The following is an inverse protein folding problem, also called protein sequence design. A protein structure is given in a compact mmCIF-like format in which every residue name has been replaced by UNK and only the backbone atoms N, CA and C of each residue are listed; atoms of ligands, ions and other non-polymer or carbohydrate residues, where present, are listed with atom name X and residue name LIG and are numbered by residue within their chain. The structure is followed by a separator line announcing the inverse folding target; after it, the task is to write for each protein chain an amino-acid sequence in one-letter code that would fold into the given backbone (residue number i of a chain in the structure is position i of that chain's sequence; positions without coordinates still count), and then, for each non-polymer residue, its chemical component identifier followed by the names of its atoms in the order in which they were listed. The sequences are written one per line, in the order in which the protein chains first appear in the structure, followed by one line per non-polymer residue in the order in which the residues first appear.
data_IF_906054506916
#
_entry.id   IF_906054506916
#
_cell.length_a   1.000
_cell.length_b   1.000
_cell.length_c   1.000
_cell.angle_alpha   90.00
_cell.angle_beta   90.00
_cell.angle_gamma   90.00
#
_symmetry.space_group_name_H-M   'P 1'
#
loop_
_entity.id
_entity.type
_entity.pdbx_description
1 polymer ?
#
# COMPACT_ATOMS: atom_id res chain seq x y z
N UNK A 1 -4.77 -29.53 -14.38
CA UNK A 1 -5.56 -28.03 -14.26
C UNK A 1 -6.06 -28.48 -15.77
N UNK A 2 -7.32 -28.54 -16.49
CA UNK A 2 -7.80 -28.50 -17.58
C UNK A 2 -7.25 -26.92 -18.58
N UNK A 3 -7.26 -27.55 -19.76
CA UNK A 3 -6.90 -26.33 -20.74
C UNK A 3 -7.98 -25.50 -20.96
N UNK A 4 -9.51 -25.56 -20.50
CA UNK A 4 -10.21 -24.51 -20.33
C UNK A 4 -9.77 -23.53 -19.31
N UNK A 5 -9.95 -24.02 -18.06
CA UNK A 5 -9.78 -23.60 -16.44
C UNK A 5 -8.21 -22.69 -16.60
N UNK A 6 -7.50 -22.76 -17.41
CA UNK A 6 -6.15 -22.39 -17.89
C UNK A 6 -6.07 -20.99 -18.18
N UNK A 7 -7.38 -21.07 -19.71
CA UNK A 7 -7.33 -19.84 -20.07
C UNK A 7 -8.43 -19.31 -19.36
N UNK A 8 -9.63 -19.34 -18.95
CA UNK A 8 -10.26 -18.71 -18.12
C UNK A 8 -9.09 -17.54 -17.24
N UNK A 9 -7.88 -18.48 -16.21
CA UNK A 9 -7.25 -17.90 -15.14
C UNK A 9 -6.47 -16.17 -16.22
N UNK A 10 -5.33 -16.94 -17.09
CA UNK A 10 -5.07 -16.23 -18.16
C UNK A 10 -5.41 -15.20 -18.91
N UNK A 11 -6.82 -14.97 -18.74
CA UNK A 11 -7.69 -14.09 -19.63
C UNK A 11 -7.35 -12.67 -18.29
N UNK A 12 -7.64 -13.36 -16.90
CA UNK A 12 -7.36 -12.27 -16.08
C UNK A 12 -6.08 -11.98 -15.65
N UNK A 13 -4.55 -12.24 -16.42
CA UNK A 13 -3.66 -12.05 -15.56
C UNK A 13 -2.59 -11.59 -16.22
N UNK A 14 -2.43 -10.21 -15.55
CA UNK A 14 -1.83 -9.36 -15.95
C UNK A 14 0.02 -9.34 -15.78
N UNK A 15 1.15 -8.71 -17.15
CA UNK A 15 1.87 -9.19 -16.64
C UNK A 15 2.68 -7.96 -16.58
N UNK A 16 3.54 -7.56 -15.55
CA UNK A 16 4.30 -6.48 -15.32
C UNK A 16 5.77 -7.13 -15.14
N UNK A 17 6.82 -5.85 -15.12
CA UNK A 17 8.10 -6.05 -15.42
C UNK A 17 8.52 -7.10 -14.13
N UNK A 18 8.33 -7.08 -12.99
CA UNK A 18 8.80 -6.84 -11.88
C UNK A 18 7.94 -7.97 -10.98
N UNK A 19 6.32 -8.34 -11.82
CA UNK A 19 5.05 -9.03 -10.83
C UNK A 19 3.82 -9.15 -11.88
N UNK A 20 3.51 -10.36 -11.55
CA UNK A 20 2.36 -10.60 -12.19
C UNK A 20 0.85 -10.44 -11.39
N UNK A 21 -0.18 -9.56 -11.85
CA UNK A 21 -1.54 -9.16 -11.06
C UNK A 21 -2.40 -10.15 -11.61
N UNK A 22 -3.15 -10.93 -10.91
CA UNK A 22 -4.44 -11.32 -11.03
C UNK A 22 -5.80 -10.57 -10.65
N UNK A 23 -6.39 -10.24 -11.77
CA UNK A 23 -7.47 -9.55 -11.72
C UNK A 23 -8.46 -10.19 -11.10
N UNK A 24 -9.36 -9.94 -9.96
CA UNK A 24 -10.79 -10.64 -9.49
C UNK A 24 -11.81 -9.84 -10.37
N UNK A 25 -11.79 -8.55 -10.04
CA UNK A 25 -12.39 -7.62 -10.89
C UNK A 25 -11.52 -7.00 -12.36
N UNK A 26 -11.92 -7.23 -13.26
CA UNK A 26 -11.47 -6.65 -14.40
C UNK A 26 -11.70 -4.92 -14.38
N UNK A 27 -11.07 -4.69 -15.03
CA UNK A 27 -10.27 -2.85 -15.35
C UNK A 27 -10.83 -2.13 -13.89
N UNK A 28 -10.62 -2.82 -12.43
CA UNK A 28 -11.27 -2.10 -11.53
C UNK A 28 -10.90 -0.62 -11.43
N UNK A 29 -9.36 -0.34 -11.67
CA UNK A 29 -8.89 1.04 -11.96
C UNK A 29 -9.62 2.17 -12.48
N UNK A 30 -10.70 1.51 -13.81
CA UNK A 30 -11.53 2.73 -14.09
C UNK A 30 -12.44 2.49 -13.78
N UNK A 31 -13.29 1.68 -12.75
CA UNK A 31 -13.84 1.82 -11.58
C UNK A 31 -13.81 2.82 -10.51
N UNK A 32 -12.76 2.66 -9.79
CA UNK A 32 -12.63 3.79 -8.98
C UNK A 32 -11.13 4.39 -8.75
N UNK A 33 -12.01 5.47 -10.01
CA UNK A 33 -10.80 6.45 -9.85
C UNK A 33 -10.68 7.43 -8.94
N UNK A 34 -10.09 8.23 -8.35
CA UNK A 34 -9.60 8.72 -6.87
C UNK A 34 -9.68 7.69 -5.88
N UNK A 35 -9.95 7.11 -5.96
CA UNK A 35 -10.10 6.30 -4.50
C UNK A 35 -8.85 5.33 -4.11
N UNK A 36 -8.58 5.03 -2.80
CA UNK A 36 -7.16 4.76 -2.29
C UNK A 36 -7.41 3.27 -2.30
N UNK A 37 -6.28 2.68 -2.94
CA UNK A 37 -6.04 1.69 -3.36
C UNK A 37 -5.02 1.27 -2.16
N UNK A 38 -5.08 0.26 -1.09
CA UNK A 38 -5.08 -0.95 -0.53
C UNK A 38 -3.89 -1.84 -0.59
N UNK A 39 -2.70 -2.16 -0.68
CA UNK A 39 -2.38 -3.27 -0.89
C UNK A 39 -1.33 -3.96 0.84
N UNK A 40 -1.77 -5.24 0.75
CA UNK A 40 -1.46 -5.60 1.91
C UNK A 40 -0.76 -7.04 1.36
N UNK A 41 0.37 -7.64 2.48
CA UNK A 41 1.06 -8.77 2.00
C UNK A 41 0.45 -9.86 3.32
N UNK A 42 -0.16 -11.26 2.50
CA UNK A 42 -0.06 -12.36 2.67
C UNK A 42 0.33 -13.36 2.43
N UNK A 43 1.26 -13.42 3.29
CA UNK A 43 2.27 -14.24 3.19
C UNK A 43 3.32 -14.16 1.70
N UNK A 44 2.82 -14.63 1.18
CA UNK A 44 3.71 -14.71 0.07
C UNK A 44 3.02 -14.49 -1.23
N UNK A 45 1.69 -13.63 -1.02
CA UNK A 45 1.04 -12.52 -1.88
C UNK A 45 0.90 -11.60 -1.83
N UNK A 46 0.73 -10.52 -2.25
CA UNK A 46 0.02 -9.28 -2.05
C UNK A 46 -1.53 -9.23 -2.29
N UNK A 47 -2.48 -8.81 -1.67
CA UNK A 47 -3.96 -8.10 -2.02
C UNK A 47 -4.05 -7.06 -2.19
N UNK A 48 -4.77 -6.89 -3.47
CA UNK A 48 -4.69 -5.20 -3.26
C UNK A 48 -6.46 -4.88 -3.52
N UNK A 49 -7.11 -3.82 -2.48
CA UNK A 49 -8.46 -3.57 -2.12
C UNK A 49 -8.81 -2.35 -2.11
N UNK A 50 -10.19 -2.34 -1.96
CA UNK A 50 -10.66 -0.51 -1.56
C UNK A 50 -11.62 -1.26 -0.40
N UNK A 51 -11.24 0.11 0.36
CA UNK A 51 -12.09 -0.14 1.53
C UNK A 51 -12.98 0.93 1.45
N UNK A 52 -14.54 1.11 1.28
CA UNK A 52 -15.56 1.95 1.40
C UNK A 52 -16.79 1.57 2.53
N UNK A 53 -16.21 2.79 3.43
CA UNK A 53 -17.38 2.70 4.75
C UNK A 53 -16.93 1.34 5.61
N UNK A 54 -17.94 0.35 5.86
CA UNK A 54 -17.51 -1.12 6.24
C UNK A 54 -17.17 -2.22 4.97
N UNK A 55 -17.56 -1.72 4.27
CA UNK A 55 -17.03 -2.97 2.63
C UNK A 55 -15.78 -2.63 2.63
N UNK A 56 -15.05 -4.02 2.63
CA UNK A 56 -13.81 -4.58 1.78
C UNK A 56 -13.91 -5.23 0.42
N UNK A 57 -13.58 -5.12 -0.66
CA UNK A 57 -13.39 -5.65 -2.03
C UNK A 57 -12.27 -6.06 -2.76
N UNK A 58 -11.70 -7.11 -2.58
CA UNK A 58 -10.33 -7.31 -3.01
C UNK A 58 -10.47 -7.40 -4.82
N UNK A 59 -9.78 -6.84 -5.30
CA UNK A 59 -9.83 -6.43 -6.66
C UNK A 59 -8.95 -7.11 -7.25
N UNK A 60 -7.50 -7.48 -6.81
CA UNK A 60 -6.65 -7.81 -7.69
C UNK A 60 -5.80 -9.09 -6.69
N UNK A 61 -4.76 -10.01 -7.17
CA UNK A 61 -3.65 -10.83 -6.48
C UNK A 61 -2.56 -10.10 -6.92
N UNK A 62 -0.94 -9.87 -5.90
CA UNK A 62 0.10 -9.75 -6.44
C UNK A 62 0.92 -10.61 -6.66
N UNK A 63 1.65 -10.82 -7.69
CA UNK A 63 2.45 -12.33 -7.23
C UNK A 63 4.01 -11.75 -7.47
N UNK A 64 4.81 -11.97 -6.62
CA UNK A 64 6.33 -11.13 -6.90
C UNK A 64 6.75 -12.39 -8.39
N UNK A 65 7.76 -12.07 -9.13
CA UNK A 65 8.38 -12.75 -9.97
C UNK A 65 9.47 -13.16 -8.99
N UNK A 66 10.07 -12.79 -8.62
CA UNK A 66 11.40 -13.30 -7.68
C UNK A 66 10.71 -15.23 -6.86
N UNK A 67 9.58 -14.95 -6.32
CA UNK A 67 8.61 -16.06 -5.74
C UNK A 67 8.46 -16.82 -6.70
N UNK A 68 7.60 -16.37 -7.91
CA UNK A 68 6.60 -17.03 -8.54
C UNK A 68 6.98 -17.21 -10.19
N UNK A 69 7.01 -18.07 -10.71
CA UNK A 69 7.06 -18.26 -12.21
C UNK A 69 5.54 -18.50 -12.32
N UNK A 70 5.33 -18.56 -13.90
CA UNK A 70 3.52 -18.42 -14.63
C UNK A 70 3.18 -19.67 -14.56
N UNK A 71 3.75 -20.73 -14.63
CA UNK A 71 2.32 -21.58 -14.33
C UNK A 71 2.57 -22.36 -12.57
N UNK A 72 3.45 -21.98 -12.17
CA UNK A 72 3.30 -21.59 -10.69
C UNK A 72 2.04 -20.87 -10.04
N UNK A 73 1.78 -19.93 -10.67
CA UNK A 73 0.98 -18.97 -10.02
C UNK A 73 -0.59 -19.51 -10.14
N UNK A 74 -0.57 -20.01 -11.78
CA UNK A 74 -1.63 -20.86 -12.51
C UNK A 74 -1.86 -21.88 -11.26
N UNK A 75 -1.24 -22.34 -10.78
CA UNK A 75 -1.45 -23.89 -10.12
C UNK A 75 -2.00 -23.56 -8.94
N UNK A 76 -0.80 -22.64 -8.38
CA UNK A 76 -1.50 -21.59 -7.12
C UNK A 76 -2.93 -21.21 -6.84
N UNK A 77 -3.13 -20.40 -7.78
CA UNK A 77 -4.67 -20.06 -8.08
C UNK A 77 -5.67 -21.32 -8.67
N UNK A 78 -5.76 -22.21 -9.07
CA UNK A 78 -6.05 -23.63 -9.13
C UNK A 78 -6.82 -24.31 -7.93
N UNK A 79 -5.55 -23.94 -7.22
CA UNK A 79 -5.48 -24.58 -5.94
C UNK A 79 -6.00 -24.06 -4.66
N UNK A 80 -5.64 -22.43 -4.22
CA UNK A 80 -5.83 -21.99 -3.55
C UNK A 80 -6.95 -20.75 -4.08
N UNK A 81 -7.58 -20.40 -2.80
CA UNK A 81 -8.75 -19.01 -2.73
C UNK A 81 -8.76 -18.04 -1.88
N UNK A 82 -8.83 -17.05 -2.15
CA UNK A 82 -9.02 -15.84 -1.14
C UNK A 82 -10.55 -16.10 -0.58
N UNK A 83 -11.10 -15.04 0.32
CA UNK A 83 -12.23 -14.98 1.06
C UNK A 83 -12.17 -13.66 1.69
N UNK A 84 -13.14 -12.90 1.78
CA UNK A 84 -13.33 -11.72 2.59
C UNK A 84 -14.49 -11.89 3.27
N UNK A 85 -14.86 -12.18 4.92
CA UNK A 85 -15.90 -11.76 5.47
C UNK A 85 -16.29 -10.60 5.82
N UNK A 86 -17.68 -10.25 6.07
CA UNK A 86 -17.95 -9.09 6.11
C UNK A 86 -17.54 -8.82 7.54
N UNK A 87 -17.05 -7.39 8.01
CA UNK A 87 -16.94 -6.59 9.05
C UNK A 87 -17.46 -7.27 10.12
N UNK A 88 -16.72 -7.51 11.53
CA UNK A 88 -16.60 -7.33 13.22
C UNK A 88 -17.85 -9.46 12.91
N UNK A 89 -17.89 -9.58 12.08
CA UNK A 89 -18.70 -11.33 11.79
C UNK A 89 -17.19 -12.25 11.70
N UNK A 90 -18.15 -13.61 11.91
CA UNK A 90 -17.34 -14.62 11.56
C UNK A 90 -17.25 -15.21 10.15
N UNK A 91 -16.67 -15.47 9.57
CA UNK A 91 -16.82 -15.69 8.51
C UNK A 91 -17.00 -17.45 7.71
N UNK A 92 -17.97 -17.30 6.75
CA UNK A 92 -18.40 -18.66 6.24
C UNK A 92 -17.97 -18.99 4.72
N UNK A 93 -17.16 -19.54 4.52
CA UNK A 93 -16.21 -19.84 3.19
C UNK A 93 -16.71 -21.06 2.72
N UNK A 94 -17.49 -20.73 1.81
CA UNK A 94 -18.00 -21.57 0.67
C UNK A 94 -16.73 -23.14 -0.03
N UNK A 95 -17.17 -23.40 -0.60
CA UNK A 95 -16.18 -24.67 -1.69
C UNK A 95 -14.72 -24.51 -1.10
N UNK A 96 -14.34 -24.64 0.61
CA UNK A 96 -13.31 -24.25 1.24
C UNK A 96 -12.99 -26.24 1.56
N UNK A 97 -11.94 -26.85 1.38
CA UNK A 97 -11.80 -27.93 2.22
C UNK A 97 -10.60 -27.80 2.87
N UNK A 98 -9.73 -26.97 3.15
CA UNK A 98 -9.37 -26.87 4.75
C UNK A 98 -8.86 -24.92 4.40
N UNK A 99 -8.66 -24.61 5.79
CA UNK A 99 -8.26 -23.25 6.17
C UNK A 99 -6.82 -23.33 6.02
N UNK A 100 -6.26 -22.42 5.44
CA UNK A 100 -4.69 -22.49 5.44
C UNK A 100 -4.44 -21.72 5.99
N UNK A 101 -4.85 -20.01 5.92
CA UNK A 101 -4.45 -19.07 7.16
C UNK A 101 -5.57 -17.97 7.13
N UNK A 102 -5.83 -17.55 7.99
CA UNK A 102 -7.03 -16.36 8.42
C UNK A 102 -6.51 -15.06 8.96
N UNK A 103 -6.54 -13.77 8.72
CA UNK A 103 -6.06 -13.16 9.82
C UNK A 103 -7.44 -11.90 9.62
N UNK A 104 -7.45 -10.57 10.10
CA UNK A 104 -8.25 -9.72 10.57
C UNK A 104 -7.30 -8.19 9.27
N UNK A 105 -8.17 -8.05 8.44
CA UNK A 105 -7.87 -6.81 7.91
C UNK A 105 -8.88 -5.84 7.62
N UNK A 106 -9.05 -4.44 8.66
CA UNK A 106 -9.63 -3.60 8.97
C UNK A 106 -11.16 -4.49 9.40
N UNK A 107 -10.59 -4.80 10.03
CA UNK A 107 -12.00 -5.70 10.79
C UNK A 107 -12.71 -6.74 9.88
N UNK A 108 -12.35 -6.78 8.93
CA UNK A 108 -12.16 -8.22 8.03
C UNK A 108 -11.51 -9.49 8.05
N UNK A 109 -12.66 -10.40 8.00
CA UNK A 109 -11.49 -11.79 8.53
C UNK A 109 -11.01 -12.21 6.68
N UNK A 110 -10.09 -11.93 6.09
CA UNK A 110 -9.51 -12.71 5.00
C UNK A 110 -8.73 -13.78 5.63
N UNK A 111 -9.31 -14.44 4.18
CA UNK A 111 -8.56 -16.10 4.68
C UNK A 111 -8.45 -16.25 3.37
N UNK A 112 -7.38 -17.08 3.35
CA UNK A 112 -6.56 -18.27 2.20
C UNK A 112 -7.06 -19.55 2.81
N UNK A 113 -7.65 -20.28 1.82
CA UNK A 113 -8.13 -21.42 1.81
C UNK A 113 -7.67 -22.56 0.79
N UNK A 114 -7.81 -23.58 0.74
CA UNK A 114 -7.40 -24.66 0.42
C UNK A 114 -8.88 -24.99 -0.41
N UNK A 115 -8.91 -24.84 -1.98
CA UNK A 115 -10.16 -25.30 -2.29
C UNK A 115 -10.58 -26.65 -2.35
N UNK A 116 -12.18 -26.89 -2.13
CA UNK A 116 -12.91 -27.77 -1.85
C UNK A 116 -14.20 -27.88 -1.97
N UNK A 117 -14.60 -28.57 -1.73
CA UNK A 117 -16.51 -28.53 -1.59
C UNK A 117 -17.49 -28.53 -0.55
N UNK A 118 -16.69 -28.29 0.35
CA UNK A 118 -17.47 -27.98 1.76
C UNK A 118 -17.71 -26.21 2.17
N UNK A 119 -18.20 -26.39 3.17
CA UNK A 119 -18.46 -24.87 3.52
C UNK A 119 -17.67 -24.62 5.62
N UNK A 120 -16.54 -23.83 5.09
CA UNK A 120 -15.62 -24.15 6.68
C UNK A 120 -16.24 -22.80 7.41
N UNK A 121 -16.45 -22.68 8.69
CA UNK A 121 -16.50 -21.82 9.61
C UNK A 121 -15.19 -20.96 10.37
N UNK A 122 -14.64 -20.05 10.01
CA UNK A 122 -13.65 -19.18 10.72
C UNK A 122 -14.54 -18.10 11.26
N UNK A 123 -14.15 -18.48 12.73
CA UNK A 123 -14.24 -17.67 14.10
C UNK A 123 -13.22 -16.78 13.77
N UNK A 124 -14.10 -15.22 14.30
CA UNK A 124 -13.76 -14.15 14.52
C UNK A 124 -12.57 -14.03 15.65
N UNK A 125 -13.08 -15.00 16.75
CA UNK A 125 -12.15 -14.87 17.86
C UNK A 125 -10.88 -15.58 18.24
N UNK A 126 -9.70 -14.88 18.50
CA UNK A 126 -8.69 -15.26 18.40
C UNK A 126 -7.75 -14.97 16.91
N UNK A 127 -8.27 -14.34 16.00
CA UNK A 127 -7.56 -13.83 15.09
C UNK A 127 -6.85 -12.06 15.30
N UNK A 128 -5.95 -12.66 14.54
CA UNK A 128 -5.00 -11.27 15.07
C UNK A 128 -5.56 -10.32 13.60
N UNK A 129 -5.46 -9.13 14.25
CA UNK A 129 -5.60 -7.33 13.16
C UNK A 129 -4.08 -7.68 12.41
N UNK A 130 -3.89 -7.61 11.15
CA UNK A 130 -2.47 -7.50 9.99
C UNK A 130 -2.15 -6.12 10.41
N UNK A 131 -3.16 -5.04 10.22
CA UNK A 131 -2.81 -4.02 10.83
C UNK A 131 -2.45 -3.01 11.86
N UNK A 132 -2.60 -3.99 13.12
CA UNK A 132 -1.60 -3.72 14.57
C UNK A 132 -0.09 -3.68 14.57
N UNK A 133 0.21 -4.79 13.25
CA UNK A 133 1.84 -5.39 12.96
C UNK A 133 2.38 -4.47 12.02
N UNK A 134 1.13 -4.31 11.04
CA UNK A 134 1.91 -3.75 9.60
C UNK A 134 1.17 -2.45 9.08
N UNK A 135 2.09 -1.72 8.43
CA UNK A 135 1.19 -0.73 7.48
C UNK A 135 0.84 -1.31 5.83
N UNK A 136 -0.75 -1.29 5.87
CA UNK A 136 -0.78 -1.36 4.39
C UNK A 136 0.29 -0.07 3.38
N UNK A 137 0.55 -0.63 2.10
CA UNK A 137 0.85 0.25 1.39
C UNK A 137 -0.68 1.01 0.87
N UNK A 138 -0.69 2.35 0.52
CA UNK A 138 -1.57 2.78 0.01
C UNK A 138 -1.18 3.69 -1.39
N UNK A 139 -2.05 3.51 -2.01
CA UNK A 139 -2.23 4.57 -4.08
C UNK A 139 -3.42 4.78 -3.93
N UNK A 140 -2.95 6.10 -4.20
CA UNK A 140 -4.33 6.40 -5.77
C UNK A 140 -4.59 6.69 -6.71
N UNK A 141 -5.62 6.02 -7.29
CA UNK A 141 -6.11 5.78 -8.49
C UNK A 141 -6.17 7.49 -9.18
N UNK A 142 -5.88 7.58 -10.23
CA UNK A 142 -5.93 8.98 -10.78
C UNK A 142 -6.82 9.22 -11.68
N UNK A 143 -6.66 8.26 -12.82
CA UNK A 143 -7.10 8.09 -13.83
C UNK A 143 -7.93 6.91 -14.20
N UNK A 144 -8.29 6.54 -15.33
CA UNK A 144 -9.14 5.77 -15.85
C UNK A 144 -8.37 4.75 -16.62
N UNK A 145 -6.75 4.59 -17.16
CA UNK A 145 -5.66 4.00 -17.38
C UNK A 145 -5.01 3.60 -16.13
N UNK A 146 -5.58 3.45 -14.78
CA UNK A 146 -4.86 3.00 -13.62
C UNK A 146 -3.86 3.34 -13.36
N UNK A 147 -3.36 4.42 -13.27
CA UNK A 147 -1.82 5.49 -12.98
C UNK A 147 -2.40 5.57 -11.62
N UNK A 148 -1.23 4.69 -10.83
CA UNK A 148 -1.34 4.73 -9.32
C UNK A 148 -0.40 5.42 -8.99
N UNK A 149 -0.45 6.22 -7.83
CA UNK A 149 0.69 7.34 -6.98
C UNK A 149 0.61 7.01 -5.68
N UNK A 150 1.62 6.46 -4.55
CA UNK A 150 1.68 6.32 -3.50
C UNK A 150 1.38 7.41 -2.74
N UNK A 151 0.63 7.17 -1.60
CA UNK A 151 0.38 8.31 -0.56
C UNK A 151 1.24 8.10 0.74
N UNK A 152 2.01 9.30 1.27
CA UNK A 152 1.85 10.23 0.60
C UNK A 152 2.89 10.01 -0.42
N UNK A 153 2.85 10.95 -1.38
CA UNK A 153 3.73 11.19 -2.69
C UNK A 153 4.93 11.49 -1.83
N UNK A 154 6.01 10.96 -1.84
CA UNK A 154 7.15 11.62 -0.93
C UNK A 154 8.37 11.43 -2.50
N UNK A 155 9.17 12.20 -2.83
CA UNK A 155 10.60 12.40 -3.72
C UNK A 155 11.74 12.66 -3.01
N UNK A 156 12.70 11.67 -2.09
CA UNK A 156 14.11 11.75 -1.88
C UNK A 156 14.90 11.38 -2.58
N UNK A 157 15.89 12.69 -2.32
CA UNK A 157 16.96 12.40 -4.04
C UNK A 157 16.37 12.14 -5.44
N UNK A 158 15.41 12.73 -5.57
CA UNK A 158 14.78 12.48 -6.93
C UNK A 158 14.60 11.03 -7.24
N UNK A 159 14.23 10.05 -6.13
CA UNK A 159 13.73 9.07 -6.40
C UNK A 159 11.90 9.04 -5.40
N UNK A 160 11.02 8.52 -5.98
CA UNK A 160 9.81 8.44 -5.48
C UNK A 160 9.97 7.37 -4.31
N UNK A 161 9.50 7.43 -3.23
CA UNK A 161 9.42 6.25 -1.79
C UNK A 161 7.69 6.34 -1.72
N UNK A 162 7.67 4.74 -1.34
CA UNK A 162 5.99 4.60 -1.34
C UNK A 162 5.43 4.56 -0.34
N UNK A 163 6.85 5.14 1.11
CA UNK A 163 6.12 5.53 2.34
C UNK A 163 7.28 6.75 2.86
N UNK A 164 6.70 7.71 3.78
CA UNK A 164 7.76 8.83 4.47
C UNK A 164 9.17 7.92 4.99
N UNK A 165 10.49 8.29 4.39
CA UNK A 165 11.70 8.45 4.97
C UNK A 165 11.63 8.65 6.89
N UNK A 166 12.23 7.79 7.59
CA UNK A 166 12.59 8.12 9.03
C UNK A 166 14.23 8.67 8.74
N UNK A 167 13.93 10.14 8.82
CA UNK A 167 15.46 10.51 9.21
C UNK A 167 15.68 11.28 10.20
N UNK A 168 17.45 11.22 10.45
CA UNK A 168 17.32 11.86 12.06
C UNK A 168 18.61 13.11 11.59
N UNK A 169 18.36 13.92 12.40
CA UNK A 169 19.15 15.38 12.16
C UNK A 169 19.82 15.55 13.69
N UNK A 170 21.16 15.90 13.37
CA UNK A 170 21.94 17.02 14.86
C UNK A 170 21.67 18.19 14.58
N UNK A 171 20.62 18.53 15.44
CA UNK A 171 20.55 20.44 15.82
C UNK A 171 21.43 21.17 15.84
N UNK A 172 22.43 20.29 15.44
CA UNK A 172 24.10 21.31 15.94
C UNK A 172 24.87 21.35 14.75
N UNK A 173 24.85 20.53 13.97
CA UNK A 173 25.66 20.40 12.96
C UNK A 173 24.55 20.45 11.31
N UNK A 174 23.60 20.22 11.57
CA UNK A 174 22.42 19.82 10.70
C UNK A 174 21.46 21.25 10.34
N UNK A 175 21.35 21.19 8.72
CA UNK A 175 20.41 22.48 8.68
C UNK A 175 19.21 21.73 7.47
N UNK A 176 17.84 21.77 8.34
CA UNK A 176 16.68 21.46 7.79
C UNK A 176 15.86 22.76 7.68
N UNK A 177 15.57 22.46 5.94
CA UNK A 177 14.73 24.09 5.53
C UNK A 177 13.83 23.40 4.87
N UNK A 178 12.40 23.72 5.91
CA UNK A 178 11.07 23.73 4.86
C UNK A 178 10.61 24.85 4.17
N UNK A 179 10.05 24.80 3.13
CA UNK A 179 9.68 25.81 2.33
C UNK A 179 10.33 27.40 2.55
N UNK A 180 11.78 26.99 2.34
CA UNK A 180 12.38 28.33 2.80
C UNK A 180 12.31 28.63 4.43
N UNK A 181 12.03 27.80 5.32
CA UNK A 181 12.20 27.93 7.03
C UNK A 181 12.61 27.42 7.04
N UNK A 182 13.99 27.97 7.70
CA UNK A 182 14.64 27.07 8.84
C UNK A 182 13.61 26.56 10.10
N UNK A 183 14.16 25.13 9.95
CA UNK A 183 13.34 24.09 11.20
C UNK A 183 14.52 23.46 11.86
N UNK A 184 13.99 23.78 13.00
CA UNK A 184 15.20 23.46 14.42
C UNK A 184 14.44 22.23 15.10
N UNK A 185 14.40 20.54 14.14
CA UNK A 185 14.44 19.62 14.62
C UNK A 185 14.95 18.19 14.31
N UNK A 186 14.64 17.61 15.66
CA UNK A 186 15.77 16.51 15.18
C UNK A 186 15.28 14.83 14.94
N UNK A 187 14.16 15.01 14.25
CA UNK A 187 13.74 13.94 12.96
C UNK A 187 13.25 14.73 12.45
N UNK A 188 12.32 13.72 11.27
CA UNK A 188 11.31 13.76 10.19
C UNK A 188 10.96 12.17 9.92
N UNK A 189 9.55 12.17 10.12
CA UNK A 189 9.05 10.61 10.50
C UNK A 189 7.69 10.84 9.81
N UNK A 190 7.19 9.41 9.84
CA UNK A 190 5.91 9.88 9.04
C UNK A 190 4.57 9.68 10.41
N UNK A 191 3.38 10.79 9.96
CA UNK A 191 2.50 10.91 10.75
C UNK A 191 1.20 11.05 10.04
N UNK A 192 0.34 10.05 10.45
CA UNK A 192 -0.85 9.93 9.56
C UNK A 192 -0.37 9.63 8.23
N UNK A 193 -1.09 9.96 7.06
CA UNK A 193 -1.14 9.58 5.95
C UNK A 193 0.14 10.80 5.34
N UNK A 194 1.23 11.73 6.30
CA UNK A 194 1.84 12.39 5.89
C UNK A 194 3.21 12.37 6.21
N UNK A 195 3.69 13.50 6.39
CA UNK A 195 5.03 13.63 6.76
C UNK A 195 5.00 14.55 8.15
N UNK A 196 5.85 14.04 9.29
CA UNK A 196 5.57 14.73 10.43
C UNK A 196 7.40 15.06 10.94
N UNK A 197 7.41 16.63 11.42
CA UNK A 197 8.67 17.13 11.71
C UNK A 197 8.51 17.47 13.36
N UNK A 198 9.64 16.21 13.94
CA UNK A 198 9.55 16.44 15.39
C UNK A 198 10.96 16.84 16.31
N UNK A 199 10.64 17.52 17.31
CA UNK A 199 12.05 17.33 18.44
C UNK A 199 12.23 16.56 19.07
N UNK A 200 13.24 16.18 20.24
CA UNK A 200 13.49 14.98 20.83
C UNK A 200 12.50 15.20 21.99
N UNK A 201 11.91 13.39 22.25
CA UNK A 201 10.98 13.67 23.24
C UNK A 201 10.04 14.11 23.61
N UNK A 202 8.70 14.53 22.01
CA UNK A 202 8.10 14.65 21.85
C UNK A 202 7.20 13.91 21.07
N UNK A 203 5.76 13.35 21.35
CA UNK A 203 4.84 12.39 21.19
C UNK A 203 4.36 12.58 19.48
N UNK A 204 3.73 13.99 19.52
CA UNK A 204 3.04 14.85 18.53
C UNK A 204 4.28 15.51 17.52
N UNK A 205 4.29 16.27 16.63
CA UNK A 205 5.38 16.85 15.65
C UNK A 205 4.97 18.45 16.29
N UNK A 206 6.00 19.19 16.06
CA UNK A 206 5.65 20.30 15.97
C UNK A 206 5.43 21.52 14.82
N UNK A 207 4.95 20.51 13.70
CA UNK A 207 4.69 20.89 12.18
C UNK A 207 4.57 19.48 11.50
N UNK A 208 3.65 19.51 10.72
CA UNK A 208 2.90 18.17 9.76
C UNK A 208 2.43 18.59 8.49
N UNK A 209 2.38 17.82 7.26
CA UNK A 209 1.76 17.80 6.21
C UNK A 209 1.13 16.64 6.04
N UNK A 210 -0.68 16.26 6.05
CA UNK A 210 -1.41 15.29 6.14
C UNK A 210 -2.06 15.95 4.70
N UNK A 211 -1.52 16.28 3.58
CA UNK A 211 -2.10 16.49 2.10
C UNK A 211 -1.62 15.70 0.92
N UNK A 212 -3.06 14.56 0.67
CA UNK A 212 -2.63 13.77 -0.40
C UNK A 212 -2.36 14.61 -1.94
N UNK A 213 -3.04 15.27 -1.95
CA UNK A 213 -2.48 16.65 -3.24
C UNK A 213 -1.44 17.26 -3.53
N UNK A 214 -0.31 17.26 -2.42
CA UNK A 214 0.73 17.62 -2.20
C UNK A 214 2.30 16.28 -2.16
N UNK A 215 2.95 16.91 -3.35
CA UNK A 215 4.25 16.06 -3.43
C UNK A 215 5.15 16.37 -2.56
N UNK A 216 5.63 15.73 -1.55
CA UNK A 216 6.77 15.87 -0.57
C UNK A 216 8.13 15.89 -1.50
N UNK A 217 8.84 16.88 -1.82
CA UNK A 217 10.09 16.31 -1.99
C UNK A 217 11.43 16.82 -1.41
N UNK A 218 12.29 15.79 -0.66
CA UNK A 218 13.24 15.99 0.25
C UNK A 218 14.58 15.62 -0.44
N UNK A 219 15.73 16.77 -0.43
CA UNK A 219 16.87 17.09 -0.77
C UNK A 219 17.85 16.58 0.73
N UNK A 220 18.67 15.33 0.23
CA UNK A 220 20.08 15.98 1.34
C UNK A 220 21.07 15.94 0.52
N UNK A 221 22.09 16.92 1.03
CA UNK A 221 22.86 17.09 0.56
C UNK A 221 23.93 17.09 2.05
N UNK A 222 24.94 16.28 1.48
CA UNK A 222 26.09 15.90 2.78
C UNK A 222 27.30 17.00 2.27
N UNK A 223 27.77 17.45 3.09
CA UNK A 223 29.02 17.98 3.18
C UNK A 223 30.16 17.04 3.69
N UNK A 224 30.92 16.58 2.42
CA UNK A 224 32.16 15.39 2.92
C UNK A 224 33.26 15.79 3.86
N UNK A 225 33.18 17.18 3.50
CA UNK A 225 34.33 18.27 4.74
C UNK A 225 33.96 18.83 5.76
N UNK A 226 32.71 19.12 6.15
CA UNK A 226 32.74 19.70 6.82
C UNK A 226 31.43 18.39 7.66
N UNK A 227 31.31 17.86 8.74
CA UNK A 227 30.41 16.72 9.41
C UNK A 227 28.43 17.09 9.59
N UNK A 228 28.39 18.64 8.64
CA UNK A 228 26.56 18.41 8.68
C UNK A 228 26.51 18.51 7.54
N UNK A 229 24.69 18.15 7.78
CA UNK A 229 23.79 17.93 6.49
C UNK A 229 22.84 18.98 6.44
N UNK A 230 22.85 18.99 4.91
CA UNK A 230 21.51 20.17 4.45
C UNK A 230 20.58 19.30 3.88
N UNK A 231 19.28 19.28 4.67
CA UNK A 231 18.05 18.63 4.10
C UNK A 231 16.94 20.15 3.88
N UNK A 232 16.67 19.97 2.35
CA UNK A 232 16.18 20.93 2.14
C UNK A 232 14.51 20.02 1.34
N UNK A 233 13.85 20.82 2.00
CA UNK A 233 12.16 20.05 2.11
C UNK A 233 11.66 21.22 1.29
N UNK A 234 10.71 20.41 0.05
CA UNK A 234 9.71 21.24 -0.90
C UNK A 234 8.15 20.74 -0.75
N UNK A 235 6.94 21.53 -0.66
CA UNK A 235 5.96 21.13 -1.09
C UNK A 235 5.49 21.48 -2.31
N UNK A 236 5.10 20.73 -3.54
CA UNK A 236 4.57 20.85 -4.64
C UNK A 236 2.99 20.49 -5.12
N UNK A 237 1.91 21.31 -5.19
CA UNK A 237 0.84 20.56 -5.67
C UNK A 237 1.29 19.16 -6.49
N UNK A 238 0.48 18.15 -6.58
CA UNK A 238 0.32 17.28 -7.43
C UNK A 238 -0.61 17.21 -8.53
N UNK A 239 -1.53 18.28 -8.79
CA UNK A 239 -1.96 18.66 -10.11
C UNK A 239 -1.75 20.36 -10.07
N UNK A 240 -1.12 21.12 -10.87
CA UNK A 240 -1.27 22.35 -11.61
C UNK A 240 -2.30 22.59 -11.99
N UNK A 241 -3.38 23.43 -10.83
CA UNK A 241 -5.05 23.45 -11.43
C UNK A 241 -4.81 24.62 -12.54
N UNK A 242 -3.71 24.98 -12.94
CA UNK A 242 -3.87 26.37 -13.53
C UNK A 242 -4.20 26.27 -15.06
N UNK A 243 -4.75 25.10 -15.11
CA UNK A 243 -4.91 24.80 -16.68
C UNK A 243 -7.01 24.68 -17.24
N UNK A 244 -7.56 25.07 -16.15
CA UNK A 244 -9.00 24.99 -16.41
C UNK A 244 -9.80 26.43 -16.33
N UNK A 245 -9.13 27.31 -16.67
CA UNK A 245 -9.40 28.77 -17.30
C UNK A 245 -8.57 29.33 -18.55
N UNK A 246 -9.14 28.95 -19.32
CA UNK A 246 -8.95 29.76 -20.65
C UNK A 246 -10.32 29.27 -21.76
#
# INVERSE_FOLDING_TARGET
MEAFEKRQYEKRLREYPEHFEYCLVQDYEARYVGERLYTFNADEISLQCFVQGMNLEIVSIIFDKQLFERDFLLQWLSYFGVHVGAAGKSARIPNAGAIDRAYLFFDHIVTRYIKGQETMTVKREGLKEWTDYNRPLVEKILDTEGRRIPIPMVVFNDEVLPECPSLKFNRKEDLVVLNGTVMNIDRIDEYGDGIGFYRKNIREPIAFMENEDVVIVINIFEDEAEAGKLCDITYMPMFDTTDDKR
#
